data_IF_201545356779
#
_entry.id   IF_201545356779
#
_cell.length_a   1.000
_cell.length_b   1.000
_cell.length_c   1.000
_cell.angle_alpha   90.00
_cell.angle_beta   90.00
_cell.angle_gamma   90.00
#
_symmetry.space_group_name_H-M   'P 1'
#
loop_
_entity.id
_entity.type
_entity.pdbx_description
1 polymer ?
#
# COMPACT_ATOMS: atom_id res chain seq x y z
N UNK A 1 5.00 -2.51 13.14
CA UNK A 1 3.76 -2.51 13.52
C UNK A 1 3.57 -2.59 11.68
N UNK A 2 2.91 -3.48 11.28
CA UNK A 2 2.44 -3.74 9.98
C UNK A 2 1.67 -2.86 9.78
N UNK A 3 1.31 -1.97 8.25
CA UNK A 3 1.17 -1.27 8.17
C UNK A 3 -0.56 -0.75 8.74
N UNK A 4 -1.20 0.55 9.10
CA UNK A 4 -2.31 0.31 9.91
C UNK A 4 -3.48 0.90 8.81
N UNK A 5 -3.36 1.20 7.98
CA UNK A 5 -4.46 1.36 6.41
C UNK A 5 -4.43 0.31 5.59
N UNK A 6 -5.30 0.02 5.27
CA UNK A 6 -5.31 -0.91 3.85
C UNK A 6 -7.11 -0.55 2.75
N UNK A 7 -6.34 -0.49 1.16
CA UNK A 7 -7.51 -0.14 0.29
C UNK A 7 -7.43 -1.50 -0.42
N UNK A 8 -8.12 -1.19 -1.69
CA UNK A 8 -8.78 -2.59 -2.73
C UNK A 8 -6.97 -3.18 -3.32
N UNK A 9 -6.09 -2.03 -3.21
CA UNK A 9 -4.77 -2.31 -3.81
C UNK A 9 -3.91 -2.20 -2.96
N UNK A 10 -3.83 -1.64 -1.53
CA UNK A 10 -2.78 -2.03 -0.93
C UNK A 10 -2.95 -0.69 0.42
N UNK A 11 -1.34 -0.36 0.52
CA UNK A 11 -1.31 0.11 1.85
C UNK A 11 -0.71 1.48 1.42
N UNK A 12 -1.66 3.03 1.03
CA UNK A 12 -1.51 4.07 0.00
C UNK A 12 -0.79 4.67 1.83
N UNK A 13 -0.73 5.04 3.00
CA UNK A 13 -0.65 5.80 4.16
C UNK A 13 1.24 5.24 3.88
N UNK A 14 1.50 3.74 3.88
CA UNK A 14 2.67 3.73 4.27
C UNK A 14 3.79 4.68 3.37
N UNK A 15 3.70 5.29 2.15
CA UNK A 15 3.85 6.24 2.09
C UNK A 15 3.27 7.81 1.86
N UNK A 16 2.18 7.92 1.66
CA UNK A 16 2.02 8.93 1.57
C UNK A 16 2.04 10.14 3.17
N UNK A 17 1.99 9.15 4.07
CA UNK A 17 1.73 10.12 5.58
C UNK A 17 3.33 10.36 5.43
N UNK A 18 4.68 9.49 5.96
CA UNK A 18 6.03 9.86 6.25
C UNK A 18 6.07 10.66 5.19
N UNK A 19 5.81 10.48 4.11
CA UNK A 19 6.42 12.16 2.75
C UNK A 19 5.96 13.32 3.08
N UNK A 20 4.81 12.94 3.20
CA UNK A 20 3.72 14.62 3.42
C UNK A 20 4.52 14.50 4.92
N UNK A 21 4.35 14.19 5.80
CA UNK A 21 5.42 15.09 7.47
C UNK A 21 6.61 15.47 7.01
N UNK A 22 7.46 14.50 6.46
CA UNK A 22 8.99 15.25 6.30
C UNK A 22 9.20 15.99 5.26
N UNK A 23 8.21 16.05 4.14
CA UNK A 23 8.41 17.34 3.20
C UNK A 23 7.95 18.48 3.46
N UNK A 24 6.94 18.42 4.43
CA UNK A 24 6.17 19.52 5.02
C UNK A 24 7.40 20.40 5.99
N UNK A 25 7.99 19.61 6.54
CA UNK A 25 8.42 19.91 7.37
C UNK A 25 9.68 20.64 7.23
N UNK A 26 10.78 20.08 6.08
CA UNK A 26 11.69 20.82 5.01
C UNK A 26 11.08 22.27 4.89
N UNK A 27 10.00 21.89 3.78
CA UNK A 27 9.23 23.53 3.06
C UNK A 27 8.25 24.04 4.35
N UNK A 28 8.66 23.79 5.57
CA UNK A 28 7.71 24.79 6.78
C UNK A 28 6.10 24.96 6.32
N UNK A 29 5.71 23.67 5.91
CA UNK A 29 4.63 24.03 5.29
C UNK A 29 3.75 24.05 6.47
N UNK A 30 2.20 24.74 6.30
CA UNK A 30 1.23 25.12 7.18
C UNK A 30 0.52 23.45 7.33
N UNK A 31 -0.37 23.26 8.51
CA UNK A 31 -0.89 22.14 8.39
C UNK A 31 -2.11 22.09 7.36
N UNK A 32 -2.61 23.10 7.05
CA UNK A 32 -3.67 22.90 5.55
C UNK A 32 -2.69 22.55 4.64
N UNK A 33 -1.70 23.07 3.88
CA UNK A 33 -0.87 22.88 2.77
C UNK A 33 -0.70 21.23 3.18
N UNK A 34 -0.36 20.93 4.20
CA UNK A 34 0.48 19.24 4.92
C UNK A 34 -0.99 18.24 4.11
N UNK A 35 -2.26 18.74 4.60
CA UNK A 35 -3.35 18.22 4.44
C UNK A 35 -4.05 17.85 3.47
N UNK A 36 -3.68 19.36 2.61
CA UNK A 36 -3.95 19.06 1.37
C UNK A 36 -3.63 18.28 0.28
N UNK A 37 -1.71 18.03 0.40
CA UNK A 37 -1.09 16.80 -0.07
C UNK A 37 -1.14 16.02 0.54
N UNK A 38 -1.39 15.37 1.56
CA UNK A 38 -1.66 13.73 2.21
C UNK A 38 -3.41 13.73 1.19
N UNK A 39 -4.24 14.21 0.79
CA UNK A 39 -5.86 13.87 0.66
C UNK A 39 -5.07 13.77 -0.97
N UNK A 40 -3.94 14.52 -1.65
CA UNK A 40 -3.99 14.47 -2.76
C UNK A 40 -2.98 12.84 -3.16
N UNK A 41 -2.28 12.96 -2.30
CA UNK A 41 -1.41 11.48 -2.57
C UNK A 41 -2.31 10.15 -2.40
N UNK A 42 -3.13 10.29 -1.21
CA UNK A 42 -4.44 9.08 -1.34
C UNK A 42 -5.07 9.17 -2.66
N UNK A 43 -5.52 10.43 -3.59
CA UNK A 43 -6.33 10.07 -5.01
C UNK A 43 -5.41 9.51 -6.04
N UNK A 44 -4.54 10.42 -5.56
CA UNK A 44 -3.37 9.65 -6.93
C UNK A 44 -2.70 8.20 -6.81
N UNK A 45 -2.50 8.07 -5.51
CA UNK A 45 -1.71 6.35 -5.51
C UNK A 45 -3.07 5.63 -5.60
N UNK A 46 -4.74 5.88 -5.18
CA UNK A 46 -5.49 4.86 -5.36
C UNK A 46 -5.67 4.94 -6.73
N UNK A 47 -6.35 5.39 -7.61
CA UNK A 47 -6.26 5.70 -8.67
C UNK A 47 -5.94 5.68 -9.30
N UNK A 48 -4.65 5.24 -9.52
CA UNK A 48 -3.43 4.64 -10.31
C UNK A 48 -3.18 3.27 -10.18
N UNK A 49 -3.68 3.16 -9.07
CA UNK A 49 -3.31 1.88 -8.36
C UNK A 49 -4.38 1.13 -9.15
N UNK A 50 -5.57 1.64 -8.97
CA UNK A 50 -7.29 0.81 -9.77
C UNK A 50 -7.38 0.80 -11.12
N UNK A 51 -6.78 1.77 -11.41
CA UNK A 51 -6.21 1.76 -13.19
C UNK A 51 -5.55 0.87 -13.67
N UNK A 52 -4.73 0.30 -12.89
CA UNK A 52 -3.66 -0.76 -13.05
C UNK A 52 -3.66 -2.43 -12.38
N UNK A 53 -4.77 -2.54 -12.00
CA UNK A 53 -4.96 -3.66 -11.14
C UNK A 53 -4.88 -4.98 -12.36
N UNK A 54 -3.90 -5.70 -11.95
CA UNK A 54 -4.07 -6.44 -12.66
C UNK A 54 -5.09 -8.07 -12.95
N UNK A 55 -5.64 -8.44 -14.14
CA UNK A 55 -6.06 -10.02 -14.06
C UNK A 55 -5.81 -10.66 -13.03
N UNK A 56 -6.53 -11.61 -12.18
CA UNK A 56 -5.73 -12.72 -11.24
C UNK A 56 -4.70 -13.87 -12.08
N UNK A 57 -4.97 -13.84 -13.10
CA UNK A 57 -3.84 -14.79 -13.67
C UNK A 57 -2.46 -14.04 -13.71
N UNK A 58 -2.35 -12.81 -14.26
CA UNK A 58 -1.52 -12.17 -13.96
C UNK A 58 -0.99 -11.98 -12.40
N UNK A 59 -1.53 -11.40 -11.78
CA UNK A 59 -0.67 -11.30 -9.94
C UNK A 59 -0.34 -12.26 -9.72
N UNK A 60 -0.38 -13.40 -9.63
CA UNK A 60 -0.43 -15.00 -9.60
C UNK A 60 0.97 -15.42 -10.04
N UNK A 61 1.17 -14.88 -11.63
CA UNK A 61 2.34 -15.37 -12.12
C UNK A 61 3.60 -14.38 -12.65
N UNK A 62 3.50 -13.34 -12.22
CA UNK A 62 3.89 -12.41 -11.90
C UNK A 62 5.04 -11.49 -10.62
N UNK A 63 4.10 -12.12 -9.74
CA UNK A 63 5.06 -11.70 -8.29
C UNK A 63 5.06 -10.63 -7.79
N UNK A 64 4.16 -9.69 -8.36
CA UNK A 64 3.74 -8.22 -8.17
C UNK A 64 3.77 -8.04 -6.52
N UNK A 65 4.59 -6.63 -6.64
CA UNK A 65 4.67 -5.98 -5.27
C UNK A 65 3.92 -4.85 -5.48
N UNK A 66 2.59 -4.88 -4.14
CA UNK A 66 1.98 -3.90 -4.29
C UNK A 66 2.58 -2.33 -3.66
N UNK A 67 4.02 -2.27 -3.29
CA UNK A 67 4.47 -1.49 -3.18
C UNK A 67 4.73 -0.22 -4.38
N UNK A 68 4.76 -0.68 -5.65
CA UNK A 68 4.81 -0.15 -6.68
C UNK A 68 4.23 1.25 -6.98
N UNK A 69 3.20 1.23 -7.03
CA UNK A 69 2.14 2.20 -7.00
C UNK A 69 1.90 3.34 -5.47
N UNK A 70 2.75 3.20 -4.26
CA UNK A 70 2.87 3.85 -3.54
C UNK A 70 4.31 5.45 -4.22
N UNK A 71 4.92 4.88 -5.31
CA UNK A 71 5.98 6.07 -5.98
C UNK A 71 4.85 7.31 -5.81
N UNK A 72 3.66 6.93 -6.79
CA UNK A 72 2.97 7.90 -7.07
C UNK A 72 2.25 9.41 -5.50
N UNK A 73 2.28 8.50 -4.24
CA UNK A 73 1.72 9.07 -3.46
C UNK A 73 3.05 10.04 -2.76
N UNK A 74 4.08 9.09 -2.93
CA UNK A 74 5.48 9.90 -3.02
C UNK A 74 5.85 11.34 -3.56
N UNK A 75 5.82 10.86 -5.01
CA UNK A 75 6.12 12.21 -5.59
C UNK A 75 4.70 13.12 -5.54
N UNK A 76 3.30 12.91 -5.82
CA UNK A 76 2.32 13.69 -5.31
C UNK A 76 2.57 14.45 -3.72
N UNK A 77 3.00 13.90 -3.21
CA UNK A 77 3.10 14.96 -1.11
C UNK A 77 4.05 15.45 -2.20
N UNK A 78 5.52 15.37 -2.36
CA UNK A 78 6.74 16.05 -2.55
C UNK A 78 6.37 17.41 -3.38
N UNK A 79 5.88 16.96 -4.58
CA UNK A 79 5.39 17.92 -5.80
C UNK A 79 4.59 18.93 -4.77
N UNK A 80 3.58 18.57 -4.21
CA UNK A 80 2.15 19.52 -4.40
C UNK A 80 3.23 20.45 -3.02
N UNK A 81 4.17 19.89 -2.07
CA UNK A 81 4.88 20.67 -0.94
C UNK A 81 5.98 21.54 -1.42
N UNK A 82 6.46 21.45 -1.94
CA UNK A 82 7.54 22.19 -3.18
C UNK A 82 6.67 22.98 -4.21
N UNK A 83 5.19 23.40 -4.10
CA UNK A 83 4.88 24.00 -5.31
C UNK A 83 5.51 24.05 -6.51
N UNK A 84 5.57 22.93 -6.80
CA UNK A 84 5.45 22.13 -8.51
C UNK A 84 4.03 22.81 -9.46
N UNK A 85 4.50 23.58 -10.11
CA UNK A 85 3.20 23.17 -11.34
C UNK A 85 2.45 22.50 -12.19
N UNK A 86 1.49 22.20 -12.86
CA UNK A 86 0.93 20.67 -13.24
C UNK A 86 1.87 20.34 -14.11
N UNK A 87 2.50 20.99 -14.92
CA UNK A 87 3.87 21.09 -15.85
C UNK A 87 5.23 20.09 -15.33
N UNK A 88 5.39 20.30 -13.94
CA UNK A 88 6.60 19.81 -13.61
C UNK A 88 6.00 18.77 -12.54
N UNK A 89 4.98 18.80 -12.50
CA UNK A 89 4.17 17.24 -11.55
C UNK A 89 4.14 16.02 -12.48
N UNK A 90 3.95 16.78 -13.76
CA UNK A 90 3.59 15.57 -14.57
C UNK A 90 4.92 15.02 -15.25
N UNK A 91 5.72 16.25 -15.22
CA UNK A 91 7.36 15.40 -15.42
C UNK A 91 7.96 14.70 -14.38
N UNK A 92 7.69 15.00 -13.05
CA UNK A 92 8.06 14.23 -11.80
C UNK A 92 7.46 12.64 -11.69
N UNK A 93 6.00 12.64 -12.71
CA UNK A 93 5.51 11.59 -12.53
C UNK A 93 5.77 10.61 -14.22
N UNK A 94 6.41 11.33 -15.07
CA UNK A 94 7.54 10.66 -15.62
C UNK A 94 8.43 9.95 -15.35
N UNK A 95 9.15 10.73 -14.41
CA UNK A 95 10.28 10.22 -13.74
C UNK A 95 9.82 9.11 -12.67
N UNK A 96 8.85 9.25 -12.23
CA UNK A 96 8.20 8.15 -11.13
C UNK A 96 7.95 6.77 -12.18
N UNK A 97 7.23 6.92 -13.58
CA UNK A 97 7.12 6.19 -13.76
C UNK A 97 8.96 5.01 -14.35
N UNK A 98 10.02 6.04 -14.27
CA UNK A 98 10.88 5.03 -14.67
C UNK A 98 11.71 4.22 -13.28
N UNK A 99 11.08 5.11 -12.20
CA UNK A 99 11.63 4.83 -10.73
C UNK A 99 10.89 3.76 -10.04
N UNK A 100 9.89 3.71 -10.51
CA UNK A 100 8.66 2.39 -10.48
C UNK A 100 8.93 1.22 -10.13
N UNK A 101 9.25 0.53 -9.04
CA UNK A 101 9.73 -1.27 -8.86
C UNK A 101 9.09 -2.13 -9.42
N UNK A 102 9.27 -3.10 -10.13
CA UNK A 102 8.65 -3.85 -10.79
C UNK A 102 9.24 -5.05 -9.39
N UNK A 103 9.27 -4.84 -8.34
CA UNK A 103 9.17 -5.94 -7.33
C UNK A 103 8.64 -7.34 -7.27
N UNK A 104 9.62 -8.04 -7.21
CA UNK A 104 8.63 -9.41 -6.48
C UNK A 104 8.31 -9.53 -5.16
N UNK A 105 7.14 -10.43 -5.10
CA UNK A 105 6.40 -10.51 -4.11
C UNK A 105 7.45 -11.62 -3.18
N UNK A 106 8.53 -11.80 -3.50
CA UNK A 106 9.44 -12.81 -2.78
C UNK A 106 9.81 -12.15 -1.21
N UNK A 107 9.44 -10.92 -1.37
CA UNK A 107 9.90 -10.85 0.51
C UNK A 107 8.88 -11.45 1.32
N UNK A 108 7.67 -10.80 1.02
CA UNK A 108 6.71 -11.35 1.61
C UNK A 108 6.54 -13.18 1.70
N UNK A 109 6.60 -13.77 0.18
CA UNK A 109 6.79 -15.63 0.32
C UNK A 109 7.84 -15.74 1.05
N UNK A 110 9.26 -15.05 1.84
CA UNK A 110 10.10 -15.71 2.49
C UNK A 110 9.91 -15.26 4.02
N UNK A 111 9.10 -14.04 4.35
CA UNK A 111 9.06 -13.82 5.43
C UNK A 111 9.49 -12.46 5.48
N UNK A 112 10.53 -12.28 4.71
CA UNK A 112 12.34 -10.69 4.71
C UNK A 112 11.44 -9.62 5.65
N UNK A 113 12.26 -9.32 6.49
CA UNK A 113 12.10 -8.45 6.77
C UNK A 113 12.52 -6.98 5.72
N UNK A 114 12.99 -7.55 4.76
CA UNK A 114 13.37 -6.59 3.19
C UNK A 114 11.52 -6.01 2.79
N UNK A 115 10.91 -6.63 3.14
CA UNK A 115 9.20 -6.24 3.15
C UNK A 115 8.88 -4.86 3.83
N UNK A 116 9.57 -4.70 4.99
CA UNK A 116 9.51 -3.46 4.80
C UNK A 116 10.08 -2.26 4.63
N UNK A 117 11.02 -2.58 4.34
CA UNK A 117 12.20 -1.56 3.33
C UNK A 117 11.67 -0.85 2.10
N UNK A 118 10.99 -1.70 1.35
CA UNK A 118 10.27 -1.15 0.21
C UNK A 118 9.88 0.18 0.05
N UNK A 119 9.11 0.21 0.79
CA UNK A 119 8.14 1.27 1.61
C UNK A 119 9.09 2.38 1.65
N UNK A 120 10.19 2.36 2.10
CA UNK A 120 11.36 3.87 2.44
C UNK A 120 11.80 3.65 0.99
N UNK A 121 11.96 2.92 -0.14
CA UNK A 121 12.54 2.97 -0.94
C UNK A 121 12.08 3.88 -2.10
N UNK A 122 10.90 3.13 -2.19
CA UNK A 122 9.81 3.80 -3.16
C UNK A 122 9.33 5.30 -2.87
N UNK A 123 9.43 5.74 -1.70
CA UNK A 123 8.91 6.99 -0.73
C UNK A 123 10.65 7.83 -1.42
N UNK A 124 11.52 7.25 -1.20
CA UNK A 124 13.00 7.78 -0.77
C UNK A 124 12.91 8.75 -2.64
N UNK A 125 12.60 7.71 -3.67
CA UNK A 125 12.12 7.88 -5.37
C UNK A 125 11.39 8.79 -5.37
N UNK A 126 10.05 8.64 -5.09
CA UNK A 126 9.41 9.67 -5.38
C UNK A 126 9.61 10.85 -4.96
N UNK A 127 10.19 11.31 -3.95
CA UNK A 127 10.38 12.75 -3.50
C UNK A 127 11.71 12.94 -4.93
N UNK A 128 12.97 11.89 -4.67
CA UNK A 128 13.81 12.28 -5.82
C UNK A 128 13.22 12.94 -7.34
N UNK A 129 12.43 12.25 -7.85
CA UNK A 129 11.54 12.41 -8.91
C UNK A 129 11.11 14.16 -8.73
N UNK A 130 10.08 14.56 -7.96
CA UNK A 130 9.89 15.72 -7.73
C UNK A 130 10.96 16.61 -7.36
N UNK A 131 12.22 16.50 -6.98
CA UNK A 131 13.03 16.94 -7.03
C UNK A 131 13.67 17.42 -8.20
N UNK A 132 13.73 16.16 -9.05
CA UNK A 132 14.78 16.42 -10.20
C UNK A 132 13.75 17.23 -11.38
N UNK A 133 12.42 17.19 -11.00
CA UNK A 133 11.35 18.15 -11.86
C UNK A 133 11.65 19.40 -11.49
N UNK A 134 11.65 20.02 -10.33
CA UNK A 134 11.87 20.87 -9.88
C UNK A 134 13.26 22.08 -10.14
N UNK A 135 14.26 21.04 -10.30
CA UNK A 135 15.47 21.72 -11.28
C UNK A 135 15.77 21.15 -12.59
N UNK A 136 14.51 21.04 -13.25
CA UNK A 136 14.81 21.00 -14.77
C UNK A 136 15.30 19.63 -15.43
N UNK A 137 15.77 18.69 -14.65
CA UNK A 137 16.45 17.23 -15.07
C UNK A 137 15.49 15.82 -15.47
N UNK A 138 14.06 16.57 -14.84
CA UNK A 138 12.73 15.53 -15.43
C UNK A 138 11.95 16.09 -16.49
N UNK A 139 12.16 15.45 -17.83
CA UNK A 139 11.82 15.38 -18.93
C UNK A 139 10.57 14.71 -19.77
N UNK A 140 10.65 13.63 -19.10
CA UNK A 140 9.22 12.64 -19.52
C UNK A 140 7.55 13.19 -19.19
N UNK A 141 6.91 13.41 -20.14
CA UNK A 141 5.31 13.97 -19.58
C UNK A 141 4.29 12.50 -19.91
N UNK A 142 2.94 12.91 -19.59
CA UNK A 142 1.92 11.89 -20.06
C UNK A 142 1.81 10.05 -19.68
N UNK A 143 3.03 10.20 -18.80
CA UNK A 143 3.54 8.59 -18.63
C UNK A 143 1.90 7.74 -18.17
N UNK A 144 1.27 8.02 -18.47
CA UNK A 144 -0.03 7.49 -17.80
C UNK A 144 -1.20 7.11 -19.03
N UNK A 145 -0.87 7.61 -20.16
CA UNK A 145 -1.22 7.85 -21.51
C UNK A 145 -0.64 7.43 -22.83
N UNK A 146 0.53 7.54 -22.94
CA UNK A 146 1.43 6.96 -23.53
C UNK A 146 1.61 5.77 -23.85
N UNK A 147 1.72 5.07 -25.11
CA UNK A 147 2.52 3.62 -25.61
C UNK A 147 3.65 3.29 -24.99
N UNK A 148 3.62 2.20 -24.27
CA UNK A 148 4.44 1.39 -23.31
C UNK A 148 4.61 2.24 -22.58
N UNK A 149 3.99 2.87 -21.90
CA UNK A 149 4.20 3.56 -20.45
C UNK A 149 3.47 2.81 -19.25
N UNK A 150 3.58 3.51 -18.14
CA UNK A 150 3.19 2.75 -16.54
C UNK A 150 2.17 1.75 -16.88
N UNK A 151 1.33 2.10 -17.18
CA UNK A 151 0.22 1.64 -17.15
C UNK A 151 0.35 -0.14 -18.00
N UNK A 152 0.43 0.29 -19.19
CA UNK A 152 1.01 -1.32 -19.99
C UNK A 152 1.58 -1.92 -19.82
N UNK A 153 2.43 -1.29 -18.84
CA UNK A 153 3.98 -2.02 -18.08
C UNK A 153 3.66 -3.18 -17.26
N UNK A 154 2.53 -2.40 -16.40
CA UNK A 154 2.20 -3.44 -15.25
C UNK A 154 1.14 -4.05 -15.45
N UNK A 155 0.33 -4.09 -16.28
CA UNK A 155 -1.30 -4.49 -16.10
C UNK A 155 -1.43 -5.03 -17.43
N UNK A 156 -2.04 -6.23 -18.17
CA UNK A 156 -2.87 -6.40 -19.12
C UNK A 156 -4.53 -6.39 -19.37
N UNK A 157 -4.74 -5.52 -18.23
CA UNK A 157 -6.30 -5.04 -18.03
C UNK A 157 -6.31 -3.47 -17.27
N UNK A 158 -5.32 -3.06 -17.93
CA UNK A 158 -5.72 -1.44 -17.77
C UNK A 158 -7.27 -0.94 -18.01
N UNK A 159 -7.63 -0.34 -17.10
CA UNK A 159 -8.52 0.64 -16.47
C UNK A 159 -8.58 2.29 -16.52
N UNK A 160 -8.30 2.74 -17.49
CA UNK A 160 -8.15 4.31 -17.15
C UNK A 160 -9.22 5.00 -17.33
N UNK A 161 -10.31 4.78 -16.86
CA UNK A 161 -11.46 5.02 -16.04
C UNK A 161 -11.47 5.17 -14.69
N UNK A 162 -10.89 4.77 -14.19
CA UNK A 162 -9.93 5.23 -12.59
C UNK A 162 -9.52 6.01 -12.26
N UNK A 163 -8.86 7.16 -13.37
CA UNK A 163 -8.20 8.41 -13.15
C UNK A 163 -8.95 9.04 -12.96
N UNK A 164 -9.88 9.76 -13.61
CA UNK A 164 -11.05 10.38 -13.54
C UNK A 164 -12.21 10.15 -12.70
N UNK A 165 -12.72 8.53 -12.64
CA UNK A 165 -14.33 8.34 -11.92
C UNK A 165 -14.37 8.94 -10.71
N UNK A 166 -16.09 9.41 -10.73
CA UNK A 166 -16.32 10.03 -9.23
C UNK A 166 -15.42 11.03 -8.61
N UNK A 167 -15.20 11.93 -9.65
CA UNK A 167 -14.03 13.10 -8.95
C UNK A 167 -14.76 13.81 -7.50
N UNK A 168 -15.98 13.76 -7.14
CA UNK A 168 -16.35 14.81 -6.44
C UNK A 168 -16.53 14.07 -5.22
N UNK A 169 -16.23 12.51 -4.43
CA UNK A 169 -15.74 11.77 -4.16
C UNK A 169 -14.44 11.51 -3.63
N UNK A 170 -13.76 11.85 -2.39
CA UNK A 170 -12.17 11.43 -1.96
C UNK A 170 -12.09 10.12 -1.59
N UNK A 171 -11.02 8.98 -2.60
CA UNK A 171 -10.56 8.16 -2.43
C UNK A 171 -10.40 7.71 -0.98
N UNK A 172 -9.54 8.62 -0.15
CA UNK A 172 -9.04 8.65 1.11
C UNK A 172 -10.43 8.09 1.70
N UNK A 173 -11.75 8.51 1.70
CA UNK A 173 -13.08 8.01 2.34
C UNK A 173 -13.28 6.81 1.94
N UNK A 174 -12.24 5.93 1.22
CA UNK A 174 -12.57 4.25 1.20
C UNK A 174 -11.86 3.73 2.01
N UNK A 175 -10.41 4.47 2.34
CA UNK A 175 -9.48 3.69 3.60
C UNK A 175 -10.43 2.60 4.54
N UNK A 176 -10.36 1.95 4.63
CA UNK A 176 -10.19 0.85 5.90
C UNK A 176 -8.79 0.97 7.09
N UNK A 177 -9.34 1.22 7.99
CA UNK A 177 -8.43 1.12 9.16
C UNK A 177 -8.24 -0.19 9.85
N UNK A 178 -7.37 -0.95 9.94
CA UNK A 178 -6.79 -1.94 10.73
C UNK A 178 -7.59 -1.86 11.97
N UNK A 179 -7.99 -3.30 12.53
CA UNK A 179 -8.17 -3.52 13.87
C UNK A 179 -7.47 -3.97 14.59
N UNK A 180 -6.93 -4.73 14.13
CA UNK A 180 -5.90 -6.06 14.66
C UNK A 180 -4.48 -5.08 13.93
N UNK A 181 -2.76 -5.34 14.74
CA UNK A 181 -1.69 -5.21 14.51
C UNK A 181 -1.38 -6.12 13.55
N UNK A 182 -1.85 -6.78 12.80
CA UNK A 182 -1.35 -7.85 11.84
C UNK A 182 -1.89 -7.41 10.61
N UNK A 183 -1.35 -8.79 9.47
CA UNK A 183 -1.52 -8.36 8.09
C UNK A 183 -2.83 -8.39 7.79
N UNK A 184 -3.31 -7.71 6.38
CA UNK A 184 -4.62 -7.89 6.53
C UNK A 184 -5.45 -8.66 6.09
N UNK A 185 -5.20 -9.45 5.80
CA UNK A 185 -6.04 -10.94 5.56
C UNK A 185 -6.10 -11.45 6.46
N UNK A 186 -5.55 -11.29 7.91
CA UNK A 186 -6.00 -11.80 8.99
C UNK A 186 -6.65 -11.30 9.48
N UNK A 187 -7.35 -10.25 9.67
CA UNK A 187 -8.16 -9.24 10.37
C UNK A 187 -9.60 -9.89 10.25
N UNK A 188 -10.20 -10.16 9.33
CA UNK A 188 -11.38 -10.67 9.45
C UNK A 188 -11.56 -12.05 10.23
N UNK A 189 -10.86 -13.41 9.97
CA UNK A 189 -10.78 -14.74 10.93
C UNK A 189 -10.25 -13.90 12.35
N UNK A 190 -9.88 -13.09 12.95
CA UNK A 190 -9.61 -12.47 14.29
C UNK A 190 -11.10 -12.04 14.48
N UNK A 191 -11.40 -11.03 14.00
CA UNK A 191 -12.77 -10.31 14.17
C UNK A 191 -13.70 -11.56 14.17
N UNK A 192 -13.90 -12.40 13.61
CA UNK A 192 -14.71 -13.17 13.28
C UNK A 192 -14.46 -14.30 14.96
N UNK A 193 -13.29 -13.85 15.69
CA UNK A 193 -13.44 -15.26 16.67
C UNK A 193 -13.98 -13.92 17.68
N UNK A 194 -13.71 -12.99 17.61
CA UNK A 194 -13.40 -12.09 18.51
C UNK A 194 -15.26 -11.76 18.87
N UNK A 195 -15.77 -11.50 17.98
CA UNK A 195 -17.35 -11.47 17.98
C UNK A 195 -17.82 -12.90 18.45
N UNK A 196 -17.45 -14.07 17.65
CA UNK A 196 -18.13 -15.09 18.34
C UNK A 196 -17.93 -15.30 19.72
N UNK A 197 -16.64 -15.14 20.28
CA UNK A 197 -16.47 -15.75 21.56
C UNK A 197 -16.90 -14.19 22.94
N UNK A 198 -17.02 -13.34 22.32
CA UNK A 198 -17.92 -11.96 22.98
C UNK A 198 -19.32 -12.64 23.15
N UNK A 199 -20.12 -12.80 21.71
CA UNK A 199 -21.54 -13.09 21.61
C UNK A 199 -21.87 -14.19 22.21
N UNK A 200 -20.76 -15.58 22.14
CA UNK A 200 -22.09 -16.47 22.84
C UNK A 200 -21.07 -17.10 24.16
N UNK A 201 -20.53 -16.16 24.97
CA UNK A 201 -19.12 -15.85 26.23
C UNK A 201 -18.66 -17.72 25.93
N UNK A 202 -17.61 -17.80 24.91
CA UNK A 202 -16.95 -18.58 24.72
C UNK A 202 -15.81 -18.63 25.29
N UNK A 203 -15.12 -19.27 26.30
CA UNK A 203 -13.84 -19.41 26.98
C UNK A 203 -12.41 -20.10 25.99
N UNK A 204 -11.59 -19.78 26.24
CA UNK A 204 -10.59 -20.39 24.97
C UNK A 204 -10.48 -21.75 25.68
N UNK A 205 -10.69 -22.14 27.09
CA UNK A 205 -10.59 -23.74 27.52
C UNK A 205 -12.07 -24.71 26.91
N UNK A 206 -12.46 -23.80 26.40
CA UNK A 206 -14.01 -24.28 25.67
C UNK A 206 -14.09 -24.66 24.39
N UNK A 207 -12.55 -24.45 23.74
CA UNK A 207 -12.46 -23.96 22.14
C UNK A 207 -11.79 -25.66 22.01
N UNK A 208 -12.11 -26.79 21.57
CA UNK A 208 -11.52 -27.78 20.28
C UNK A 208 -10.67 -27.33 19.68
N UNK A 209 -11.56 -26.70 18.50
CA UNK A 209 -10.99 -26.57 17.46
C UNK A 209 -11.31 -25.18 16.64
N UNK A 210 -10.55 -24.75 15.63
CA UNK A 210 -11.43 -23.35 15.01
C UNK A 210 -10.66 -23.63 13.40
N UNK A 211 -11.81 -23.57 13.00
CA UNK A 211 -11.85 -23.91 11.28
C UNK A 211 -12.11 -22.77 10.55
N UNK A 212 -10.97 -22.38 9.87
CA UNK A 212 -11.19 -20.80 8.37
C UNK A 212 -11.11 -22.06 7.52
N UNK A 213 -12.71 -21.31 6.71
CA UNK A 213 -13.23 -21.65 5.29
C UNK A 213 -13.93 -20.44 5.02
N UNK A 214 -13.13 -20.19 3.82
CA UNK A 214 -12.15 -21.21 3.17
C UNK A 214 -10.49 -20.38 3.73
N UNK A 215 -9.64 -21.17 3.71
CA UNK A 215 -8.64 -20.88 4.16
C UNK A 215 -7.79 -20.29 3.33
N UNK A 216 -7.14 -19.21 3.72
CA UNK A 216 -6.28 -18.28 3.11
C UNK A 216 -4.82 -19.03 3.61
N UNK A 217 -4.17 -20.32 2.48
CA UNK A 217 -3.14 -21.28 2.92
C UNK A 217 -2.18 -20.38 3.21
N UNK A 218 -1.12 -19.56 2.59
CA UNK A 218 -0.41 -19.05 3.07
C UNK A 218 0.18 -17.81 4.01
N UNK A 219 -1.35 -17.97 5.00
CA UNK A 219 -1.33 -17.25 6.42
C UNK A 219 -1.82 -18.04 7.41
N UNK A 220 -2.06 -19.81 6.56
CA UNK A 220 -2.35 -20.75 7.73
C UNK A 220 -1.13 -20.95 8.59
N UNK A 221 0.36 -20.61 8.26
CA UNK A 221 1.53 -21.38 9.05
C UNK A 221 1.71 -21.24 10.43
N UNK A 222 2.13 -22.48 10.84
CA UNK A 222 2.06 -22.13 12.23
C UNK A 222 3.34 -23.20 12.45
N UNK A 223 4.57 -22.81 12.85
CA UNK A 223 5.93 -23.26 12.29
C UNK A 223 6.00 -24.26 14.01
N UNK A 224 6.55 -25.60 13.80
CA UNK A 224 6.84 -26.35 15.36
C UNK A 224 7.52 -26.02 15.71
N UNK A 225 8.43 -24.98 15.52
CA UNK A 225 9.46 -24.28 16.33
C UNK A 225 9.39 -23.09 16.96
N UNK A 226 7.90 -22.36 17.03
CA UNK A 226 7.48 -21.05 17.35
C UNK A 226 7.82 -20.19 16.26
N UNK A 227 7.45 -18.76 15.95
CA UNK A 227 7.90 -18.17 15.38
C UNK A 227 9.41 -17.29 15.58
N UNK A 228 10.25 -17.13 14.34
CA UNK A 228 11.34 -16.33 14.64
C UNK A 228 11.29 -14.83 14.10
N UNK A 229 10.04 -14.62 13.75
CA UNK A 229 10.07 -13.06 13.85
C UNK A 229 8.77 -12.62 14.06
N UNK A 230 8.86 -11.08 14.23
CA UNK A 230 7.81 -10.24 14.70
C UNK A 230 6.88 -10.39 13.32
N UNK A 231 7.25 -9.95 12.24
CA UNK A 231 6.48 -10.32 10.45
C UNK A 231 6.01 -12.01 10.26
N UNK A 232 7.09 -12.87 10.54
CA UNK A 232 5.93 -14.38 10.61
C UNK A 232 5.00 -14.62 11.18
N UNK A 233 4.98 -13.82 13.08
CA UNK A 233 3.59 -13.98 13.78
C UNK A 233 2.54 -13.23 13.37
N UNK A 234 2.62 -11.92 12.34
CA UNK A 234 1.86 -11.07 12.16
C UNK A 234 1.04 -11.76 10.88
N UNK A 235 2.02 -12.30 10.51
CA UNK A 235 1.43 -12.72 8.98
C UNK A 235 0.89 -14.38 9.12
N UNK A 236 0.52 -14.96 10.54
CA UNK A 236 0.37 -16.40 11.07
C UNK A 236 -1.41 -15.95 11.31
N UNK A 237 -2.32 -16.55 10.69
CA UNK A 237 -3.74 -16.51 11.24
C UNK A 237 -4.25 -17.27 12.58
N UNK A 238 -3.23 -18.54 12.54
CA UNK A 238 -3.21 -19.33 14.13
C UNK A 238 -2.49 -18.55 14.98
N UNK A 239 -1.64 -17.73 15.08
CA UNK A 239 -0.86 -16.98 16.20
C UNK A 239 -1.57 -16.07 16.89
N UNK A 240 -2.14 -14.96 15.36
CA UNK A 240 -2.81 -14.22 16.16
C UNK A 240 -4.20 -14.09 16.78
N UNK A 241 -4.79 -15.57 16.08
CA UNK A 241 -6.12 -15.87 16.89
C UNK A 241 -5.62 -15.93 18.33
N UNK A 242 -4.57 -16.98 18.30
CA UNK A 242 -4.19 -17.61 19.84
C UNK A 242 -3.69 -16.30 20.61
N UNK A 243 -3.21 -15.59 20.18
CA UNK A 243 -2.93 -14.25 20.97
C UNK A 243 -4.14 -13.31 21.20
N UNK A 244 -5.53 -13.18 20.23
CA UNK A 244 -6.18 -12.87 21.32
C UNK A 244 -6.96 -13.31 22.24
N UNK A 245 -6.98 -14.92 22.03
CA UNK A 245 -7.62 -15.79 23.12
C UNK A 245 -7.11 -15.81 24.42
N UNK A 246 -5.43 -15.44 24.61
CA UNK A 246 -4.78 -15.53 26.01
C UNK A 246 -5.12 -14.59 26.26
#
# INVERSE_FOLDING_TARGET
>A
LDWEDCSWTGHPSASAVPVSIAVAEDQHSTGKEYLAALIACFEVCMRVSMAVQPGPDFDHNQGWAISNWNIWAATTAAAKLMGLDATQIDKAFGLSCHFAEMASNMQQATMSNAYHYQWGHVSQSGIEAALCAKYGIANMQGCFDIPYGYCEQLTDAVDRSWLNKDMDQFMIMEILIKHWPANMWVQNPVELVADMTKKYSIKPEDIEEIVINPPIQYRMHCPEKGYSSLMEAQFSTPFVIASYLL
#
